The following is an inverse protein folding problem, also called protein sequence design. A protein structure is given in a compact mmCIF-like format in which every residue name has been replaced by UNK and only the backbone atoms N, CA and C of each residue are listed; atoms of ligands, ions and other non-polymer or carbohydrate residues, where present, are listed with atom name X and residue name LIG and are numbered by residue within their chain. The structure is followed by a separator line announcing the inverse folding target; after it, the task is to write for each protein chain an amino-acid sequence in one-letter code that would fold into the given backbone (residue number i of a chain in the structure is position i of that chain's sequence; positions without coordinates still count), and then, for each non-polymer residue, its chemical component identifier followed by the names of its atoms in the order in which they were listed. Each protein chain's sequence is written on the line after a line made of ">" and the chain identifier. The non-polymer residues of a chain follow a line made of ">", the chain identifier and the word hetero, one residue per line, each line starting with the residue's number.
data_IF_324207440867
#
_entry.id   IF_324207440867
#
_cell.length_a   1.000
_cell.length_b   1.000
_cell.length_c   1.000
_cell.angle_alpha   90.00
_cell.angle_beta   90.00
_cell.angle_gamma   90.00
#
_symmetry.space_group_name_H-M   'P 1'
#
loop_
_entity.id
_entity.type
_entity.pdbx_description
1 polymer ?
#
# COMPACT_ATOMS: atom_id res chain seq x y z
N UNK A 1 15.95 -5.18 9.79
CA UNK A 1 16.76 -4.30 9.00
C UNK A 1 16.97 -3.32 9.42
N UNK A 2 18.54 -3.63 9.68
CA UNK A 2 19.41 -1.87 9.75
C UNK A 2 19.17 -1.00 8.93
N UNK A 3 18.45 0.47 8.78
CA UNK A 3 18.07 0.90 7.73
C UNK A 3 19.18 1.14 6.78
N UNK A 4 18.95 1.05 5.36
CA UNK A 4 20.00 1.14 4.88
C UNK A 4 21.05 2.42 4.78
N UNK A 5 22.32 2.30 4.51
CA UNK A 5 23.29 2.56 5.02
C UNK A 5 23.10 4.17 3.91
N UNK A 6 22.64 4.62 3.09
CA UNK A 6 21.66 5.82 2.55
C UNK A 6 20.96 6.60 3.78
N UNK A 7 20.07 5.75 4.78
CA UNK A 7 18.84 6.62 5.16
C UNK A 7 20.05 6.76 6.36
N UNK A 8 20.96 6.36 7.21
CA UNK A 8 21.61 6.77 8.10
C UNK A 8 22.68 8.02 7.55
N UNK A 9 23.22 7.93 6.40
CA UNK A 9 23.74 9.35 5.99
C UNK A 9 22.65 10.28 5.26
N UNK A 10 21.73 10.14 4.80
CA UNK A 10 20.44 11.22 4.70
C UNK A 10 19.95 11.99 6.11
N UNK A 11 20.23 10.79 6.97
CA UNK A 11 19.72 11.30 8.52
C UNK A 11 20.75 12.28 8.77
N UNK A 12 22.11 11.84 8.77
CA UNK A 12 23.35 12.35 9.39
C UNK A 12 23.74 13.91 8.51
N UNK A 13 23.49 13.79 7.54
CA UNK A 13 23.15 14.65 6.39
C UNK A 13 22.28 16.52 6.62
N UNK A 14 21.34 15.97 7.37
CA UNK A 14 20.30 16.70 7.67
C UNK A 14 20.67 17.70 9.11
N UNK A 15 21.87 16.85 9.69
CA UNK A 15 22.38 17.68 11.34
C UNK A 15 22.85 19.00 11.00
N UNK A 16 22.39 20.18 11.53
CA UNK A 16 22.83 21.44 11.70
C UNK A 16 24.57 22.07 11.48
N UNK A 17 25.41 20.36 11.73
CA UNK A 17 26.74 21.19 11.79
C UNK A 17 27.52 20.61 10.69
N UNK A 18 26.80 20.03 8.99
CA UNK A 18 26.57 19.95 8.14
C UNK A 18 26.61 21.47 7.55
N UNK A 19 25.49 21.74 7.43
CA UNK A 19 25.38 23.10 6.82
C UNK A 19 26.09 23.98 7.24
N UNK A 20 26.99 24.22 8.52
CA UNK A 20 27.73 25.43 8.81
C UNK A 20 29.35 25.02 8.59
N UNK A 21 29.72 23.69 8.53
CA UNK A 21 30.66 23.69 7.80
C UNK A 21 30.52 23.44 6.18
N UNK A 22 29.66 23.52 5.45
CA UNK A 22 29.95 23.22 4.25
C UNK A 22 29.75 24.66 3.46
N UNK A 23 28.71 25.32 4.77
CA UNK A 23 29.10 27.31 4.65
C UNK A 23 30.36 27.76 4.72
N UNK A 24 31.01 27.01 5.51
CA UNK A 24 32.53 27.28 6.11
C UNK A 24 33.72 26.87 5.33
N UNK A 25 33.80 25.70 4.68
CA UNK A 25 34.33 25.70 3.04
C UNK A 25 34.07 25.74 1.95
N UNK A 26 32.72 26.23 1.61
CA UNK A 26 32.27 26.57 0.61
C UNK A 26 32.67 27.80 0.35
N UNK A 27 32.74 29.14 1.61
CA UNK A 27 33.00 30.18 1.64
C UNK A 27 34.68 30.35 1.19
N UNK A 28 35.41 29.36 1.76
CA UNK A 28 37.06 29.74 1.83
C UNK A 28 37.19 29.49 0.29
N UNK A 29 36.42 28.20 -0.01
CA UNK A 29 36.93 27.90 -1.59
C UNK A 29 36.40 28.74 -2.74
N UNK A 30 35.85 29.80 -2.17
CA UNK A 30 35.24 31.15 -3.21
C UNK A 30 36.66 31.71 -3.17
N UNK A 31 36.91 32.23 -1.72
CA UNK A 31 37.74 33.45 -1.35
C UNK A 31 38.80 33.08 -1.80
N UNK A 32 39.67 31.73 -1.51
CA UNK A 32 41.19 32.16 -1.25
C UNK A 32 41.59 30.83 -2.55
N UNK A 33 41.20 29.25 -2.56
CA UNK A 33 41.35 28.66 -3.69
C UNK A 33 39.87 27.49 -3.61
N UNK A 34 39.83 27.20 -4.89
CA UNK A 34 38.97 26.00 -5.43
C UNK A 34 39.71 24.56 -4.17
N UNK A 35 40.90 24.36 -4.37
CA UNK A 35 41.15 23.13 -3.58
C UNK A 35 40.85 23.02 -2.29
N UNK A 36 40.12 24.08 -1.56
CA UNK A 36 39.27 23.90 -0.03
C UNK A 36 38.10 23.39 -0.50
N UNK A 37 37.34 22.88 -1.44
CA UNK A 37 36.12 22.22 -1.78
C UNK A 37 36.39 21.19 -1.76
N UNK A 38 37.56 20.71 -2.19
CA UNK A 38 38.02 19.11 -2.19
C UNK A 38 38.19 18.75 -0.96
N UNK A 39 38.94 19.73 -0.37
CA UNK A 39 39.24 19.28 1.02
C UNK A 39 37.83 19.34 1.75
N UNK A 40 37.35 20.21 2.10
CA UNK A 40 35.95 19.84 2.78
C UNK A 40 34.98 18.92 2.33
N UNK A 41 35.05 18.59 0.82
CA UNK A 41 33.85 17.67 0.69
C UNK A 41 34.26 16.24 0.94
N UNK A 42 35.31 16.10 0.72
CA UNK A 42 36.30 15.33 1.24
C UNK A 42 35.77 14.65 3.15
N UNK A 43 36.09 15.92 3.44
CA UNK A 43 36.22 15.98 5.40
C UNK A 43 34.32 15.12 5.58
N UNK A 44 33.77 15.88 4.84
CA UNK A 44 32.82 15.78 4.85
C UNK A 44 32.33 14.66 4.29
N UNK A 45 32.40 14.17 3.60
CA UNK A 45 32.29 12.45 3.15
C UNK A 45 32.81 11.35 4.66
N UNK A 46 34.05 11.67 4.47
CA UNK A 46 34.75 11.15 6.11
C UNK A 46 34.19 10.82 7.32
N UNK A 47 33.42 11.90 7.83
CA UNK A 47 32.85 12.44 9.11
C UNK A 47 31.21 11.45 8.81
N UNK A 48 30.69 11.55 7.58
CA UNK A 48 29.64 10.90 7.09
C UNK A 48 29.85 9.67 7.19
N UNK A 49 30.51 8.74 6.47
CA UNK A 49 31.36 7.35 6.93
C UNK A 49 31.50 6.92 7.99
N UNK A 50 31.79 8.19 9.67
CA UNK A 50 32.46 7.73 10.37
C UNK A 50 31.18 7.74 11.46
N UNK A 51 30.50 8.39 11.42
CA UNK A 51 28.74 8.93 12.12
C UNK A 51 28.15 8.11 11.88
N UNK A 52 27.97 7.20 10.26
CA UNK A 52 26.88 6.64 9.80
C UNK A 52 27.29 4.64 10.29
N UNK A 53 28.52 4.86 10.74
CA UNK A 53 29.48 3.53 11.00
C UNK A 53 29.23 3.38 12.67
N UNK A 54 28.70 4.56 13.55
CA UNK A 54 28.45 4.62 15.44
C UNK A 54 27.07 3.91 14.97
N UNK A 55 27.39 2.61 16.19
CA UNK A 55 26.32 2.01 16.62
C UNK A 55 24.96 2.52 17.50
N UNK A 56 25.77 3.72 18.04
CA UNK A 56 24.63 4.56 18.99
C UNK A 56 23.77 5.67 18.15
N UNK A 57 24.61 6.38 17.13
CA UNK A 57 23.62 7.02 16.39
C UNK A 57 22.67 6.02 15.46
N UNK A 58 22.92 4.99 15.04
CA UNK A 58 22.01 4.05 14.26
C UNK A 58 20.45 3.93 15.47
N UNK A 59 21.47 3.31 16.28
CA UNK A 59 20.03 3.07 17.03
C UNK A 59 19.08 4.60 17.21
N UNK A 60 19.86 5.62 17.58
CA UNK A 60 18.61 7.08 17.21
C UNK A 60 18.02 7.11 16.14
N UNK A 61 18.34 6.75 14.88
CA UNK A 61 17.65 7.08 14.12
C UNK A 61 16.68 5.91 13.61
N UNK A 62 17.29 4.51 14.19
CA UNK A 62 16.27 3.54 14.18
C UNK A 62 14.87 3.66 15.04
N UNK A 63 14.96 4.43 16.82
CA UNK A 63 13.44 4.77 16.96
C UNK A 63 13.28 6.05 16.04
N UNK A 64 13.69 6.95 15.67
CA UNK A 64 12.55 8.25 15.14
C UNK A 64 11.84 7.50 13.63
N UNK A 65 12.54 6.41 12.72
CA UNK A 65 12.46 6.26 12.39
C UNK A 65 10.84 5.33 12.52
N UNK A 66 10.77 4.42 13.50
CA UNK A 66 9.80 3.55 14.13
C UNK A 66 8.80 4.59 14.58
N UNK A 67 8.91 5.78 15.63
CA UNK A 67 8.25 6.83 15.92
C UNK A 67 7.32 7.34 14.68
N UNK A 68 8.25 7.73 13.03
CA UNK A 68 7.58 8.14 12.32
C UNK A 68 6.83 7.23 11.58
N UNK A 69 7.25 5.75 10.93
CA UNK A 69 6.01 4.79 10.99
C UNK A 69 4.67 4.56 11.55
N UNK A 70 5.50 4.81 12.96
CA UNK A 70 4.14 3.99 13.97
C UNK A 70 3.38 5.43 13.64
N UNK A 71 3.55 6.95 13.68
CA UNK A 71 2.36 7.87 13.39
C UNK A 71 1.89 7.80 12.04
N UNK A 72 2.72 7.56 10.82
CA UNK A 72 2.22 6.99 9.72
C UNK A 72 1.30 6.15 9.42
N UNK A 73 1.38 5.09 10.69
CA UNK A 73 0.50 3.86 10.29
C UNK A 73 -1.02 4.29 11.16
N UNK A 74 -0.82 4.69 12.32
CA UNK A 74 -2.60 5.70 13.08
C UNK A 74 -3.13 6.65 12.09
N UNK A 75 -2.39 6.99 11.71
CA UNK A 75 -3.18 8.24 10.31
C UNK A 75 -3.84 7.30 9.15
N UNK A 76 -2.77 6.64 8.38
CA UNK A 76 -3.31 6.04 7.82
C UNK A 76 -4.71 5.02 8.22
N UNK A 77 -4.68 4.23 9.63
CA UNK A 77 -5.64 3.94 10.20
C UNK A 77 -7.10 4.21 9.83
N UNK A 78 -6.85 5.41 10.24
CA UNK A 78 -8.35 6.55 10.86
C UNK A 78 -8.52 6.95 9.48
N UNK A 79 -7.91 7.51 8.29
CA UNK A 79 -8.09 7.60 7.11
C UNK A 79 -9.11 6.40 6.15
N UNK A 80 -8.68 5.55 6.43
CA UNK A 80 -9.34 4.01 5.81
C UNK A 80 -10.36 3.47 6.68
N UNK A 81 -10.32 3.54 7.84
CA UNK A 81 -11.59 3.08 8.81
C UNK A 81 -12.63 3.42 8.55
N UNK A 82 -13.00 4.56 7.82
CA UNK A 82 -14.46 4.53 7.58
C UNK A 82 -14.72 3.89 6.81
N UNK A 83 -13.51 3.61 5.73
CA UNK A 83 -14.20 3.08 3.91
C UNK A 83 -14.44 2.09 4.32
N UNK A 84 -14.12 0.87 5.34
CA UNK A 84 -14.40 -0.32 5.44
C UNK A 84 -15.58 -0.78 5.78
N UNK A 85 -16.30 -1.90 5.51
CA UNK A 85 -17.51 -2.15 5.86
C UNK A 85 -17.56 -2.95 7.53
N UNK A 86 -18.65 -3.61 7.84
CA UNK A 86 -18.36 -3.93 9.44
C UNK A 86 -18.16 -4.73 9.60
N UNK A 87 -17.77 -5.89 8.43
CA UNK A 87 -17.46 -7.23 8.79
C UNK A 87 -15.64 -7.13 8.56
N UNK A 88 -14.99 -6.05 7.83
CA UNK A 88 -13.94 -5.89 7.60
C UNK A 88 -13.17 -5.23 8.81
N UNK A 89 -14.16 -4.77 9.00
CA UNK A 89 -13.67 -4.23 10.52
C UNK A 89 -13.27 -5.09 11.10
N UNK A 90 -14.24 -5.99 11.56
CA UNK A 90 -14.53 -6.94 12.68
C UNK A 90 -13.13 -8.08 12.80
N UNK A 91 -13.00 -8.14 11.26
CA UNK A 91 -11.71 -9.05 10.69
C UNK A 91 -10.44 -8.47 11.14
N UNK A 92 -10.47 -7.11 11.06
CA UNK A 92 -9.49 -6.40 11.23
C UNK A 92 -8.98 -5.97 11.97
N UNK A 93 -9.70 -6.20 13.34
CA UNK A 93 -9.56 -5.92 15.19
C UNK A 93 -8.99 -7.27 15.44
N UNK A 94 -9.47 -8.43 14.92
CA UNK A 94 -8.82 -9.57 15.34
C UNK A 94 -7.69 -9.61 15.07
N UNK A 95 -7.25 -9.72 13.63
CA UNK A 95 -5.58 -9.60 13.26
C UNK A 95 -4.57 -8.17 13.87
N UNK A 96 -5.43 -7.29 14.21
CA UNK A 96 -4.61 -5.78 15.19
C UNK A 96 -4.69 -6.62 16.68
N UNK A 97 -5.25 -7.60 17.25
CA UNK A 97 -5.47 -8.17 18.22
C UNK A 97 -4.58 -9.12 18.11
N UNK A 98 -3.94 -10.30 16.83
CA UNK A 98 -3.08 -10.80 16.94
C UNK A 98 -1.24 -10.33 17.09
N UNK A 99 -1.29 -9.16 15.91
CA UNK A 99 -0.36 -8.44 16.01
C UNK A 99 -0.23 -7.71 17.38
N UNK A 100 -0.59 -7.39 18.12
CA UNK A 100 -0.84 -7.01 19.34
C UNK A 100 0.00 -8.04 20.32
N UNK A 101 -0.27 -8.79 20.42
CA UNK A 101 0.40 -10.01 20.64
C UNK A 101 2.22 -10.31 20.78
N UNK A 102 2.38 -9.89 19.39
CA UNK A 102 3.74 -10.40 18.77
C UNK A 102 4.02 -8.94 19.29
N UNK A 103 3.75 -7.90 19.43
CA UNK A 103 4.20 -6.67 20.01
C UNK A 103 4.74 -6.82 21.77
N UNK A 104 3.18 -7.01 22.21
CA UNK A 104 3.39 -7.68 24.02
C UNK A 104 5.11 -7.19 24.73
N UNK A 105 4.82 -6.51 25.52
CA UNK A 105 5.58 -6.34 26.59
C UNK A 105 6.02 -7.47 27.55
N UNK A 106 5.00 -8.50 27.56
CA UNK A 106 4.90 -9.79 27.97
C UNK A 106 6.60 -10.75 27.91
N UNK A 107 6.50 -10.46 26.56
CA UNK A 107 7.94 -11.00 26.05
C UNK A 107 9.16 -10.49 26.67
N UNK A 108 10.13 -11.86 26.86
CA UNK A 108 11.44 -11.61 27.50
C UNK A 108 12.00 -10.75 26.91
N UNK A 109 12.79 -9.80 27.57
CA UNK A 109 14.06 -9.03 27.08
C UNK A 109 14.77 -8.82 26.38
N UNK A 110 15.63 -10.60 26.60
CA UNK A 110 16.33 -10.67 25.60
C UNK A 110 15.57 -11.25 24.28
N UNK A 111 14.37 -11.80 23.89
CA UNK A 111 13.92 -11.51 22.54
C UNK A 111 13.21 -10.40 22.22
N UNK A 112 13.30 -9.27 23.40
CA UNK A 112 13.09 -7.94 22.68
C UNK A 112 14.04 -7.57 21.64
N UNK A 113 15.26 -7.81 22.72
CA UNK A 113 16.50 -6.90 22.24
C UNK A 113 16.96 -7.87 20.69
N UNK A 114 16.35 -8.35 20.37
CA UNK A 114 17.21 -9.74 19.14
C UNK A 114 16.26 -8.76 17.76
N UNK A 115 17.41 -8.25 16.95
CA UNK A 115 17.18 -7.83 15.97
C UNK A 115 16.40 -8.66 14.75
N UNK A 116 16.24 -10.13 14.30
CA UNK A 116 15.48 -10.79 14.09
C UNK A 116 13.77 -10.59 14.35
N UNK A 117 13.58 -10.23 15.63
CA UNK A 117 12.29 -9.88 16.22
C UNK A 117 11.65 -8.92 15.91
N UNK A 118 13.00 -7.59 15.98
CA UNK A 118 12.20 -5.98 16.04
C UNK A 118 12.03 -6.62 14.43
N UNK A 119 12.59 -6.82 13.38
CA UNK A 119 11.96 -7.01 12.02
C UNK A 119 10.75 -7.98 11.75
N UNK A 120 10.51 -9.01 12.19
CA UNK A 120 9.21 -9.26 12.47
C UNK A 120 8.37 -8.06 12.50
N UNK A 121 8.33 -7.66 13.49
CA UNK A 121 7.44 -6.37 14.31
C UNK A 121 7.08 -5.46 13.01
N UNK A 122 8.35 -5.07 12.87
CA UNK A 122 7.99 -4.38 11.56
C UNK A 122 7.23 -4.81 10.67
N UNK A 123 7.71 -5.93 9.78
CA UNK A 123 6.74 -6.73 8.87
C UNK A 123 5.55 -6.48 9.06
N UNK A 124 5.29 -7.26 10.41
CA UNK A 124 3.64 -7.59 11.13
C UNK A 124 3.25 -5.96 10.69
N UNK A 125 3.38 -4.57 11.19
CA UNK A 125 2.91 -3.45 11.32
C UNK A 125 2.76 -3.15 9.67
N UNK A 126 3.30 -3.89 7.94
CA UNK A 126 3.20 -3.71 6.90
C UNK A 126 2.15 -4.19 6.68
N UNK A 127 2.00 -5.82 7.22
CA UNK A 127 0.79 -6.71 6.70
C UNK A 127 -0.61 -5.83 7.30
N UNK A 128 -0.41 -5.42 8.69
CA UNK A 128 -2.16 -5.07 8.61
C UNK A 128 -2.46 -3.65 8.30
N UNK A 129 -1.38 -2.70 7.18
CA UNK A 129 -1.38 -1.63 6.50
C UNK A 129 -1.36 -1.96 5.40
N UNK A 130 -1.11 -2.98 4.69
CA UNK A 130 -1.63 -3.74 3.58
C UNK A 130 -2.74 -4.17 3.15
N UNK A 131 -3.16 -5.17 4.91
CA UNK A 131 -4.75 -5.97 5.21
C UNK A 131 -5.46 -4.97 5.22
N UNK A 132 -5.05 -3.20 5.42
CA UNK A 132 -6.46 -2.41 5.23
C UNK A 132 -6.22 -2.15 4.30
N UNK A 133 -5.76 -1.69 3.59
CA UNK A 133 -5.95 -1.07 1.83
C UNK A 133 -6.97 -2.22 1.42
N UNK A 134 -6.36 -3.95 1.33
CA UNK A 134 -7.40 -4.68 0.57
C UNK A 134 -8.67 -5.16 1.07
N UNK A 135 -8.83 -4.40 2.62
CA UNK A 135 -10.15 -5.04 2.98
C UNK A 135 -11.36 -3.50 2.32
N UNK A 136 -10.61 -2.22 2.33
CA UNK A 136 -10.98 -1.14 1.58
C UNK A 136 -11.10 -1.73 -0.05
N UNK A 137 -10.68 -2.10 -0.57
CA UNK A 137 -10.62 -2.59 -2.02
C UNK A 137 -12.28 -3.55 -1.81
N UNK A 138 -11.77 -4.54 -1.21
CA UNK A 138 -12.97 -6.05 -1.15
C UNK A 138 -14.05 -5.10 -0.57
N UNK A 139 -14.45 -4.06 0.07
CA UNK A 139 -15.75 -2.85 0.53
C UNK A 139 -16.38 -2.20 -0.57
N UNK A 140 -15.39 -1.74 -1.56
CA UNK A 140 -15.82 -1.00 -2.83
C UNK A 140 -15.66 -2.29 -4.12
N UNK A 141 -15.11 -3.01 -4.18
CA UNK A 141 -15.44 -3.96 -4.96
C UNK A 141 -17.24 -5.05 -4.72
N UNK A 142 -17.43 -5.11 -3.18
CA UNK A 142 -18.64 -5.94 -3.21
C UNK A 142 -19.58 -4.66 -3.28
N UNK A 143 -19.42 -3.28 -3.28
CA UNK A 143 -20.31 -2.25 -3.23
C UNK A 143 -20.54 -2.29 -5.00
N UNK A 144 -19.49 -2.24 -5.41
CA UNK A 144 -19.77 -1.43 -7.17
C UNK A 144 -20.24 -2.91 -7.62
N UNK A 145 -20.19 -4.43 -7.29
CA UNK A 145 -20.69 -5.91 -7.83
C UNK A 145 -22.47 -5.86 -7.25
N UNK A 146 -22.58 -5.50 -6.03
CA UNK A 146 -23.88 -4.76 -5.34
C UNK A 146 -24.96 -4.08 -6.26
N UNK A 147 -24.15 -3.24 -6.74
CA UNK A 147 -24.61 -2.02 -7.83
C UNK A 147 -25.57 -2.19 -9.02
N UNK A 148 -24.39 -3.27 -9.80
CA UNK A 148 -24.92 -3.52 -11.03
C UNK A 148 -25.58 -4.78 -11.04
N UNK A 149 -26.47 -4.92 -12.30
CA UNK A 149 -27.22 -5.71 -12.92
C UNK A 149 -26.97 -6.72 -13.91
N UNK A 150 -25.69 -7.99 -13.86
CA UNK A 150 -25.16 -8.02 -15.62
C UNK A 150 -26.20 -8.75 -16.03
N UNK A 151 -27.64 -9.22 -15.33
CA UNK A 151 -28.57 -9.70 -16.66
C UNK A 151 -29.30 -8.76 -16.64
N UNK A 152 -29.90 -7.64 -16.75
CA UNK A 152 -29.77 -6.52 -17.14
C UNK A 152 -29.45 -5.68 -18.33
N UNK A 153 -27.85 -6.25 -18.27
CA UNK A 153 -27.22 -5.53 -18.79
C UNK A 153 -27.09 -6.63 -20.78
N UNK A 154 -27.40 -7.84 -20.06
CA UNK A 154 -27.02 -8.54 -21.14
C UNK A 154 -28.39 -8.91 -21.96
N UNK A 155 -29.69 -8.56 -21.63
CA UNK A 155 -30.98 -8.47 -21.58
C UNK A 155 -30.69 -7.23 -23.07
N UNK A 156 -30.25 -6.25 -22.30
CA UNK A 156 -30.02 -4.77 -23.19
C UNK A 156 -29.17 -5.06 -24.48
N UNK A 157 -27.91 -5.73 -24.53
CA UNK A 157 -27.21 -6.18 -25.26
C UNK A 157 -28.35 -6.92 -26.54
N UNK A 158 -28.93 -8.23 -26.03
CA UNK A 158 -29.67 -8.66 -26.86
C UNK A 158 -31.21 -8.16 -27.53
N UNK A 159 -31.32 -6.95 -26.87
CA UNK A 159 -32.27 -6.12 -27.34
C UNK A 159 -31.73 -5.56 -28.23
N UNK A 160 -30.63 -4.51 -28.00
CA UNK A 160 -30.04 -3.45 -28.90
C UNK A 160 -29.79 -4.83 -30.63
N UNK A 161 -29.28 -5.56 -30.20
CA UNK A 161 -29.27 -6.83 -31.29
C UNK A 161 -30.11 -7.17 -32.20
N UNK A 162 -31.07 -7.16 -31.49
CA UNK A 162 -32.93 -7.77 -32.25
C UNK A 162 -32.92 -6.32 -33.01
N UNK A 163 -33.23 -4.90 -32.53
CA UNK A 163 -33.50 -3.57 -32.88
C UNK A 163 -32.31 -3.40 -33.93
N UNK A 164 -31.09 -4.07 -34.61
CA UNK A 164 -30.36 -3.77 -35.67
C UNK A 164 -30.82 -4.16 -36.63
N UNK A 165 -31.25 -5.23 -36.75
CA UNK A 165 -32.71 -5.62 -38.21
C UNK A 165 -33.03 -4.52 -38.56
N UNK A 166 -34.17 -3.75 -37.80
CA UNK A 166 -34.83 -2.78 -38.40
C UNK A 166 -34.27 -1.65 -38.60
N UNK A 167 -33.33 -1.53 -37.77
CA UNK A 167 -32.81 0.31 -37.66
C UNK A 167 -32.30 0.93 -38.98
N UNK A 168 -32.42 1.99 -39.41
CA UNK A 168 -31.94 2.59 -40.22
C UNK A 168 -30.56 3.13 -40.17
N UNK A 169 -29.66 3.03 -41.62
CA UNK A 169 -28.12 3.51 -41.70
C UNK A 169 -27.56 4.20 -40.51
N UNK A 170 -28.41 5.37 -40.15
CA UNK A 170 -28.08 6.66 -39.28
C UNK A 170 -27.94 5.90 -37.69
N UNK A 171 -28.94 4.94 -37.38
CA UNK A 171 -28.73 4.35 -36.28
C UNK A 171 -27.96 3.21 -35.58
N UNK A 172 -28.06 2.27 -36.67
CA UNK A 172 -27.05 0.97 -36.73
C UNK A 172 -25.64 1.27 -36.10
N UNK A 173 -25.13 2.38 -36.47
CA UNK A 173 -23.89 2.64 -36.33
C UNK A 173 -23.47 3.06 -34.45
N UNK A 174 -25.03 3.63 -34.28
CA UNK A 174 -24.63 4.27 -32.53
C UNK A 174 -25.43 2.86 -31.59
N UNK A 175 -25.98 2.19 -32.54
CA UNK A 175 -26.63 0.88 -31.53
C UNK A 175 -25.30 -0.01 -31.68
N UNK A 176 -24.26 0.43 -32.65
CA UNK A 176 -23.05 -1.27 -32.06
C UNK A 176 -22.22 -0.35 -31.26
N UNK A 177 -22.46 0.94 -30.72
CA UNK A 177 -21.27 1.30 -30.50
C UNK A 177 -21.76 1.10 -28.88
N UNK A 178 -23.12 1.01 -28.74
CA UNK A 178 -24.06 0.98 -27.01
C UNK A 178 -23.45 -0.75 -26.91
N UNK A 179 -23.75 -1.42 -28.15
CA UNK A 179 -23.04 -3.07 -27.91
C UNK A 179 -21.80 -3.09 -27.04
N UNK A 180 -21.06 -2.43 -27.67
CA UNK A 180 -19.38 -2.63 -27.21
C UNK A 180 -19.16 -2.39 -26.06
N UNK A 181 -20.01 -0.93 -25.75
CA UNK A 181 -20.13 -0.04 -24.36
C UNK A 181 -20.92 -0.96 -23.58
N UNK A 182 -21.67 -1.75 -23.44
CA UNK A 182 -22.18 -2.52 -22.44
C UNK A 182 -21.49 -4.19 -22.95
N UNK A 183 -21.16 -4.60 -23.37
CA UNK A 183 -19.87 -5.75 -23.61
C UNK A 183 -18.95 -5.23 -22.51
N UNK A 184 -18.48 -4.25 -22.88
CA UNK A 184 -17.24 -3.63 -22.15
C UNK A 184 -17.30 -3.66 -20.65
N UNK A 185 -18.57 -2.94 -20.15
CA UNK A 185 -19.33 -3.26 -18.61
C UNK A 185 -19.19 -4.57 -18.00
N UNK A 186 -19.59 -5.65 -18.51
CA UNK A 186 -19.66 -6.78 -18.33
C UNK A 186 -18.39 -7.70 -18.40
N UNK A 187 -17.24 -6.98 -19.08
CA UNK A 187 -15.78 -7.70 -18.98
C UNK A 187 -15.62 -6.89 -17.99
N UNK A 188 -16.10 -6.24 -17.47
CA UNK A 188 -15.49 -5.01 -15.92
C UNK A 188 -15.76 -5.67 -14.78
N UNK A 189 -17.48 -6.21 -14.80
CA UNK A 189 -18.05 -7.11 -14.28
C UNK A 189 -17.14 -8.17 -13.68
N UNK A 190 -16.84 -9.17 -14.43
CA UNK A 190 -16.57 -10.42 -14.38
C UNK A 190 -15.01 -10.06 -13.85
N UNK A 191 -14.51 -9.39 -14.31
CA UNK A 191 -12.97 -8.97 -14.04
C UNK A 191 -12.87 -8.68 -12.50
N UNK A 192 -13.90 -7.62 -12.06
CA UNK A 192 -14.00 -6.97 -10.59
C UNK A 192 -14.71 -8.25 -9.69
N UNK A 193 -15.42 -9.25 -10.26
CA UNK A 193 -15.70 -10.50 -9.44
C UNK A 193 -14.67 -11.26 -9.46
N UNK A 194 -13.33 -11.13 -10.37
CA UNK A 194 -12.18 -12.09 -10.18
C UNK A 194 -11.00 -11.43 -9.31
N UNK A 195 -11.43 -10.15 -9.28
CA UNK A 195 -10.20 -9.46 -8.52
C UNK A 195 -10.65 -9.77 -6.74
N UNK A 196 -12.01 -9.72 -6.76
CA UNK A 196 -12.19 -9.61 -5.43
C UNK A 196 -12.01 -11.08 -4.59
N UNK A 197 -12.34 -12.26 -5.10
CA UNK A 197 -12.00 -13.53 -5.19
C UNK A 197 -10.65 -13.62 -5.03
N UNK A 198 -9.70 -13.05 -5.24
CA UNK A 198 -8.28 -13.25 -5.53
C UNK A 198 -8.00 -12.28 -4.18
N UNK A 199 -8.54 -11.14 -3.85
CA UNK A 199 -8.13 -10.33 -2.59
C UNK A 199 -8.33 -11.05 -1.38
N UNK A 200 -9.85 -11.28 -1.55
CA UNK A 200 -10.50 -12.17 -0.31
C UNK A 200 -9.01 -13.31 0.08
N UNK A 201 -8.94 -14.26 -0.80
CA UNK A 201 -7.78 -15.29 -0.60
C UNK A 201 -6.71 -14.94 -0.09
N UNK A 202 -6.10 -14.35 -0.25
CA UNK A 202 -5.02 -13.39 0.19
C UNK A 202 -4.85 -12.76 1.50
N UNK A 203 -6.40 -12.16 1.84
CA UNK A 203 -6.81 -12.25 3.31
C UNK A 203 -6.74 -13.00 4.11
N UNK A 204 -7.19 -13.91 3.74
CA UNK A 204 -6.77 -14.95 4.79
C UNK A 204 -5.88 -15.52 4.58
N UNK A 205 -4.84 -15.47 3.34
CA UNK A 205 -3.53 -16.03 3.44
C UNK A 205 -2.26 -15.21 4.61
N UNK A 206 -3.06 -13.89 4.62
CA UNK A 206 -2.21 -12.78 5.50
C UNK A 206 -2.73 -13.61 6.92
N UNK A 207 -3.81 -13.19 7.28
CA UNK A 207 -4.15 -14.18 8.79
C UNK A 207 -4.19 -15.26 9.08
N UNK A 208 -4.07 -16.62 8.06
CA UNK A 208 -3.38 -17.73 8.70
C UNK A 208 -1.49 -17.46 9.05
N UNK A 209 -1.02 -16.80 7.97
CA UNK A 209 0.34 -16.57 8.48
C UNK A 209 0.56 -15.55 9.43
N UNK A 210 0.05 -15.16 9.88
CA UNK A 210 -0.28 -14.12 11.00
C UNK A 210 -0.34 -15.03 12.25
N UNK A 211 -1.00 -16.14 12.25
CA UNK A 211 -1.55 -16.82 13.25
C UNK A 211 0.09 -18.08 13.28
N UNK A 212 0.34 -18.37 12.45
CA UNK A 212 1.83 -19.24 12.52
C UNK A 212 2.66 -18.54 13.01
N UNK A 213 2.82 -16.94 12.79
CA UNK A 213 3.65 -16.29 13.27
C UNK A 213 3.91 -16.35 14.47
N UNK A 214 2.85 -15.80 14.97
CA UNK A 214 2.35 -15.72 16.68
C UNK A 214 2.52 -17.20 17.00
N UNK A 215 2.52 -17.78 16.55
CA UNK A 215 2.75 -19.67 17.19
C UNK A 215 4.42 -19.63 17.29
N UNK A 216 4.96 -19.47 16.11
CA UNK A 216 6.31 -19.84 16.06
C UNK A 216 7.20 -18.88 17.33
N UNK A 217 6.81 -17.73 17.13
CA UNK A 217 7.42 -16.48 18.31
C UNK A 217 6.93 -16.86 20.36
N UNK A 218 5.92 -17.40 19.99
CA UNK A 218 5.55 -17.85 21.01
C UNK A 218 5.73 -19.07 21.77
N UNK A 219 6.35 -19.92 20.89
CA UNK A 219 6.55 -21.17 21.19
C UNK A 219 8.42 -21.12 21.00
N UNK A 220 9.16 -19.93 20.33
CA UNK A 220 10.85 -19.95 20.58
C UNK A 220 10.92 -20.91 19.42
N UNK A 221 10.18 -21.32 18.36
CA UNK A 221 10.82 -22.65 17.83
C UNK A 221 11.70 -22.39 16.47
N UNK A 222 11.30 -21.16 15.59
CA UNK A 222 12.13 -20.62 14.70
C UNK A 222 11.78 -19.19 14.06
N UNK A 223 12.22 -18.07 14.59
CA UNK A 223 12.21 -16.97 14.42
C UNK A 223 12.83 -16.49 12.53
N UNK A 224 13.77 -17.78 12.16
CA UNK A 224 14.05 -17.20 10.99
C UNK A 224 13.06 -17.67 10.01
N UNK A 225 12.61 -18.80 10.08
CA UNK A 225 11.57 -19.66 8.99
C UNK A 225 10.47 -18.33 9.35
N UNK A 226 9.74 -17.71 10.32
CA UNK A 226 8.63 -16.74 9.88
C UNK A 226 9.26 -15.28 9.58
N UNK A 227 10.62 -15.11 9.40
CA UNK A 227 10.94 -13.88 8.76
C UNK A 227 10.34 -14.40 7.28
N UNK A 228 10.77 -15.40 7.10
CA UNK A 228 10.84 -15.71 5.38
C UNK A 228 9.66 -15.62 4.99
N UNK A 229 8.68 -16.28 5.81
CA UNK A 229 7.20 -16.11 5.28
C UNK A 229 6.71 -15.26 5.50
N UNK A 230 6.76 -14.21 6.27
CA UNK A 230 6.64 -12.73 5.96
C UNK A 230 7.07 -11.64 4.78
N UNK A 231 8.46 -12.55 4.43
CA UNK A 231 8.73 -11.73 3.11
C UNK A 231 8.34 -12.20 2.16
N UNK A 232 8.10 -13.20 1.86
CA UNK A 232 7.44 -14.24 0.46
C UNK A 232 6.05 -13.29 0.79
N UNK A 233 5.14 -12.97 1.42
CA UNK A 233 4.12 -12.26 1.84
C UNK A 233 3.68 -11.37 1.24
N UNK A 234 5.05 -10.16 1.68
CA UNK A 234 5.07 -8.87 1.59
C UNK A 234 5.47 -8.83 -0.04
N UNK A 235 6.46 -9.59 -0.94
CA UNK A 235 6.47 -9.72 -2.14
C UNK A 235 4.93 -10.12 -2.66
N UNK A 236 4.25 -11.18 -2.59
CA UNK A 236 3.03 -11.23 -3.05
C UNK A 236 1.84 -10.10 -3.16
N UNK A 237 2.25 -9.32 -2.26
CA UNK A 237 0.74 -8.03 -1.68
C UNK A 237 1.55 -7.02 -2.41
N UNK A 238 2.45 -6.89 -3.53
CA UNK A 238 2.75 -6.70 -4.79
C UNK A 238 1.67 -6.26 -6.06
N UNK A 239 1.58 -7.44 -5.92
CA UNK A 239 0.52 -8.00 -6.99
C UNK A 239 -1.24 -7.31 -6.44
N UNK A 240 -0.93 -7.54 -5.33
CA UNK A 240 -2.54 -6.83 -4.93
C UNK A 240 -2.63 -5.45 -5.09
N UNK A 241 -1.59 -4.78 -4.59
CA UNK A 241 -1.23 -3.06 -4.59
C UNK A 241 -1.87 -3.11 -6.22
N UNK A 242 -1.43 -3.35 -6.97
CA UNK A 242 -2.06 -2.88 -8.83
C UNK A 242 -3.40 -3.40 -8.82
N UNK A 243 -3.98 -4.27 -8.15
CA UNK A 243 -5.24 -5.26 -8.14
C UNK A 243 -6.72 -3.42 -7.53
N UNK A 244 -5.63 -3.27 -6.40
CA UNK A 244 -6.48 -2.43 -5.56
C UNK A 244 -6.75 -0.68 -5.78
N UNK A 245 -5.15 -0.58 -7.04
CA UNK A 245 -5.33 0.96 -7.27
C UNK A 245 -6.28 0.65 -8.66
N UNK A 246 -6.15 -0.21 -9.16
CA UNK A 246 -7.11 -0.88 -10.62
C UNK A 246 -8.44 -0.35 -9.94
N UNK A 247 -8.95 -0.71 -9.05
CA UNK A 247 -10.51 -0.45 -8.65
C UNK A 247 -10.90 1.10 -8.54
N UNK A 248 -9.47 1.85 -8.09
CA UNK A 248 -9.55 3.56 -8.17
C UNK A 248 -9.99 3.77 -9.15
N UNK A 249 -8.99 3.45 -10.64
CA UNK A 249 -8.97 3.45 -12.06
C UNK A 249 -10.80 3.30 -12.50
N UNK A 250 -11.26 2.40 -12.13
CA UNK A 250 -12.69 1.83 -12.61
C UNK A 250 -13.54 2.85 -11.84
N UNK A 251 -13.87 3.21 -11.07
CA UNK A 251 -14.24 4.01 -10.21
C UNK A 251 -14.40 5.83 -10.83
N UNK A 252 -13.47 6.28 -11.07
CA UNK A 252 -13.25 7.28 -11.87
C UNK A 252 -13.79 7.48 -13.40
N UNK A 253 -13.45 6.60 -13.79
CA UNK A 253 -14.04 5.75 -15.38
C UNK A 253 -15.76 6.05 -15.06
N UNK A 254 -16.71 5.24 -14.21
CA UNK A 254 -17.60 5.22 -13.72
C UNK A 254 -18.28 6.97 -13.63
N UNK A 255 -18.28 7.44 -12.30
CA UNK A 255 -18.24 8.86 -12.56
C UNK A 255 -18.19 9.52 -13.36
N UNK A 256 -16.96 9.42 -14.25
CA UNK A 256 -16.59 10.22 -15.59
C UNK A 256 -18.13 10.01 -16.92
N UNK A 257 -18.44 9.32 -16.22
CA UNK A 257 -19.89 8.05 -17.15
C UNK A 257 -21.06 8.66 -17.22
N UNK A 258 -21.08 8.57 -15.73
CA UNK A 258 -22.24 9.65 -15.43
C UNK A 258 -23.00 11.06 -15.39
N UNK A 259 -21.65 12.12 -15.94
CA UNK A 259 -21.99 13.28 -15.94
C UNK A 259 -21.96 14.04 -17.80
N UNK A 260 -21.95 12.96 -18.81
CA UNK A 260 -21.80 12.50 -19.80
C UNK A 260 -23.48 12.45 -20.09
N UNK A 261 -24.26 11.91 -19.33
CA UNK A 261 -25.47 11.40 -19.65
C UNK A 261 -26.62 12.38 -19.34
N UNK A 262 -26.74 13.95 -19.94
CA UNK A 262 -27.85 14.87 -20.32
C UNK A 262 -28.80 13.74 -20.76
N UNK A 263 -29.84 13.48 -19.89
CA UNK A 263 -31.05 12.67 -20.59
C UNK A 263 -31.94 14.07 -20.85
N UNK A 264 -32.65 14.06 -22.46
CA UNK A 264 -33.31 15.13 -22.26
C UNK A 264 -34.41 15.03 -22.04
N UNK A 265 -34.54 15.83 -20.88
CA UNK A 265 -35.94 15.87 -20.18
C UNK A 265 -37.09 16.28 -21.29
N UNK A 266 -37.74 15.26 -21.78
CA UNK A 266 -39.02 15.29 -22.65
C UNK A 266 -39.70 16.87 -22.09
N UNK A 267 -40.01 17.42 -22.95
CA UNK A 267 -41.03 18.99 -22.91
C UNK A 267 -41.97 18.71 -22.93
N UNK A 268 -42.96 18.40 -21.61
CA UNK A 268 -44.26 18.73 -21.27
C UNK A 268 -44.80 20.02 -21.93
#
# INVERSE_FOLDING_TARGET
>A
MRNTFGTYLKSAFRNQYNYIAMALFGGLGIIVDPGWLLIGGGMELLYLWLMASNPRFMRHVDSLVEDEKALNYEALRERLWNQIDLEQRDNYRALEQQAVRISSDELPRSLQDDPFFQENRRKVATLLANYLRMAVAVTRYNRYLDSADPQKITDNIERLERELGEASERVVGIKKKNIEILQKRLDKLEKARSNLEYLTAQMETVEDTMHLVVDQITTQSDPKGSSMQIDNLLFNLQETELIAQEMESVLELEDGLDENYILPRERE
#
